data_IF_098288859608
#
_entry.id   IF_098288859608
#
_cell.length_a   1.000
_cell.length_b   1.000
_cell.length_c   1.000
_cell.angle_alpha   90.00
_cell.angle_beta   90.00
_cell.angle_gamma   90.00
#
_symmetry.space_group_name_H-M   'P 1'
#
loop_
_entity.id
_entity.type
_entity.pdbx_description
1 polymer ?
#
# COMPACT_ATOMS: atom_id res chain seq x y z
N UNK A 1 -10.25 -12.16 -47.66
CA UNK A 1 -9.72 -10.23 -47.40
C UNK A 1 -10.07 -9.78 -46.28
N UNK A 2 -9.47 -9.86 -44.82
CA UNK A 2 -9.62 -9.99 -43.77
C UNK A 2 -8.47 -8.76 -43.17
N UNK A 3 -9.10 -7.07 -42.75
CA UNK A 3 -9.07 -6.44 -42.27
C UNK A 3 -8.04 -6.52 -40.87
N UNK A 4 -7.17 -6.80 -40.99
CA UNK A 4 -6.31 -6.59 -39.76
C UNK A 4 -6.40 -5.01 -39.43
N UNK A 5 -7.22 -4.69 -38.88
CA UNK A 5 -7.00 -3.24 -38.07
C UNK A 5 -5.62 -3.70 -36.36
N UNK A 6 -4.80 -2.75 -37.01
CA UNK A 6 -3.93 -2.62 -35.92
C UNK A 6 -4.33 -1.19 -34.92
N UNK A 7 -4.48 -1.86 -33.64
CA UNK A 7 -4.76 -0.67 -32.91
C UNK A 7 -4.00 0.53 -32.86
N UNK A 8 -4.91 1.41 -33.67
CA UNK A 8 -4.43 2.88 -33.46
C UNK A 8 -3.62 3.26 -32.29
N UNK A 9 -2.51 4.01 -32.37
CA UNK A 9 -1.55 4.14 -30.77
C UNK A 9 -2.39 4.81 -30.90
N UNK A 10 -3.12 5.55 -29.81
CA UNK A 10 -3.68 6.35 -29.04
C UNK A 10 -2.78 7.36 -28.58
N UNK A 11 -2.77 8.69 -28.84
CA UNK A 11 -2.33 9.91 -28.84
C UNK A 11 -2.27 10.05 -27.00
N UNK A 12 -1.51 8.89 -25.86
CA UNK A 12 -1.45 9.36 -24.69
C UNK A 12 -0.79 10.28 -24.04
N UNK A 13 -0.17 11.10 -24.92
CA UNK A 13 0.40 12.51 -24.75
C UNK A 13 -0.39 13.56 -23.74
N UNK A 14 -2.19 13.82 -24.32
CA UNK A 14 -2.78 14.25 -24.07
C UNK A 14 -3.72 14.23 -23.20
N UNK A 15 -3.49 12.42 -22.32
CA UNK A 15 -3.83 12.36 -21.28
C UNK A 15 -3.02 12.45 -19.94
N UNK A 16 -1.88 11.68 -20.45
CA UNK A 16 -0.92 12.13 -19.01
C UNK A 16 -0.29 13.77 -18.75
N UNK A 17 -0.64 14.80 -19.75
CA UNK A 17 -0.36 15.65 -19.51
C UNK A 17 -1.54 16.82 -18.72
N UNK A 18 -3.07 16.14 -19.34
CA UNK A 18 -4.04 16.49 -18.36
C UNK A 18 -3.86 16.25 -17.06
N UNK A 19 -3.27 14.60 -17.05
CA UNK A 19 -3.63 14.11 -15.67
C UNK A 19 -2.89 14.42 -14.73
N UNK A 20 -1.27 15.20 -15.14
CA UNK A 20 -0.07 15.83 -14.56
C UNK A 20 -0.42 17.67 -14.55
N UNK A 21 -1.42 17.91 -15.52
CA UNK A 21 -1.97 18.95 -15.46
C UNK A 21 -3.13 19.50 -13.76
N UNK A 22 -4.02 18.27 -13.65
CA UNK A 22 -4.40 18.45 -12.98
C UNK A 22 -4.09 17.98 -11.69
N UNK A 23 -3.34 16.93 -11.21
CA UNK A 23 -2.73 16.42 -10.45
C UNK A 23 -1.63 17.95 -9.70
N UNK A 24 -0.92 18.67 -10.87
CA UNK A 24 -0.09 19.79 -10.41
C UNK A 24 -1.27 20.61 -9.56
N UNK A 25 -2.25 21.07 -10.09
CA UNK A 25 -3.44 21.44 -9.94
C UNK A 25 -3.99 21.43 -8.50
N UNK A 26 -4.03 20.64 -8.18
CA UNK A 26 -4.91 20.20 -7.02
C UNK A 26 -3.94 20.10 -6.11
N UNK A 27 -2.64 19.86 -6.20
CA UNK A 27 -1.34 19.48 -5.20
C UNK A 27 -1.16 21.49 -4.60
N UNK A 28 -1.45 22.42 -5.94
CA UNK A 28 -1.82 23.71 -5.73
C UNK A 28 -2.38 24.32 -4.89
N UNK A 29 -3.77 23.57 -5.29
CA UNK A 29 -4.93 24.11 -4.15
C UNK A 29 -4.80 23.27 -3.09
N UNK A 30 -4.24 22.03 -2.57
CA UNK A 30 -4.01 21.59 -1.21
C UNK A 30 -3.06 22.60 -0.64
N UNK A 31 -1.98 22.82 -0.96
CA UNK A 31 -1.08 23.56 -0.42
C UNK A 31 -1.67 25.09 0.24
N UNK A 32 -2.55 25.72 -0.70
CA UNK A 32 -3.10 26.51 -0.67
C UNK A 32 -4.52 27.16 0.25
N UNK A 33 -4.85 25.77 0.42
CA UNK A 33 -6.27 25.90 1.10
C UNK A 33 -5.92 25.47 2.46
N UNK A 34 -4.83 24.14 2.90
CA UNK A 34 -4.83 23.38 3.72
C UNK A 34 -3.65 24.22 4.65
N UNK A 35 -2.75 22.81 4.51
CA UNK A 35 -1.14 23.06 4.79
C UNK A 35 -0.16 22.56 3.22
N UNK A 36 0.55 22.99 3.64
CA UNK A 36 1.66 22.30 2.54
C UNK A 36 2.16 20.55 2.65
N UNK A 37 2.10 20.02 4.06
CA UNK A 37 1.75 18.96 4.76
C UNK A 37 0.86 18.08 3.78
N UNK A 38 -0.30 18.38 3.65
CA UNK A 38 -1.64 17.45 2.95
C UNK A 38 -1.22 17.63 1.36
N UNK A 39 -0.50 18.88 0.71
CA UNK A 39 0.40 18.64 -0.59
C UNK A 39 1.27 17.96 -0.78
N UNK A 40 1.90 17.61 0.32
CA UNK A 40 3.81 16.76 0.64
C UNK A 40 2.95 15.07 0.22
N UNK A 41 1.63 14.53 1.26
CA UNK A 41 0.94 13.76 1.57
C UNK A 41 0.28 12.89 -0.02
N UNK A 42 -0.58 13.92 -0.96
CA UNK A 42 -1.12 13.77 -2.10
C UNK A 42 0.41 13.70 -2.70
N UNK A 43 1.13 14.16 -2.96
CA UNK A 43 2.49 13.91 -4.06
C UNK A 43 3.39 12.39 -3.69
N UNK A 44 3.40 12.32 -2.17
CA UNK A 44 3.75 11.09 -1.68
C UNK A 44 2.76 9.50 -2.12
N UNK A 45 1.25 10.20 -2.40
CA UNK A 45 0.62 9.05 -2.78
C UNK A 45 0.52 8.84 -4.16
N UNK A 46 0.91 10.28 -5.57
CA UNK A 46 1.04 9.66 -6.65
C UNK A 46 2.61 9.57 -7.05
N UNK A 47 3.44 9.33 -6.42
CA UNK A 47 4.29 8.84 -6.11
C UNK A 47 4.18 7.25 -6.09
N UNK A 48 4.03 6.90 -4.86
CA UNK A 48 3.66 5.23 -4.54
C UNK A 48 2.43 4.72 -5.60
N UNK A 49 1.69 5.29 -5.44
CA UNK A 49 0.72 4.99 -6.72
C UNK A 49 1.31 4.53 -8.41
N UNK A 50 2.29 5.19 -8.61
CA UNK A 50 2.75 4.79 -9.97
C UNK A 50 3.83 4.31 -9.70
N UNK A 51 4.66 4.01 -8.72
CA UNK A 51 5.77 3.08 -8.46
C UNK A 51 4.99 1.71 -8.88
N UNK A 52 3.42 1.61 -7.64
CA UNK A 52 2.41 -0.15 -7.28
C UNK A 52 2.29 0.11 -8.95
N UNK A 53 1.92 0.67 -9.86
CA UNK A 53 1.58 0.57 -11.05
C UNK A 53 2.64 -0.09 -11.88
N UNK A 54 3.79 0.65 -11.97
CA UNK A 54 4.81 0.10 -12.46
C UNK A 54 5.68 -1.16 -12.33
N UNK A 55 5.74 -1.32 -10.86
CA UNK A 55 6.34 -2.76 -10.08
C UNK A 55 5.56 -3.69 -10.27
N UNK A 56 4.05 -3.53 -10.88
CA UNK A 56 2.98 -4.39 -11.04
C UNK A 56 2.77 -4.97 -9.30
N UNK A 57 2.64 -3.94 -7.98
CA UNK A 57 3.02 -5.08 -7.31
C UNK A 57 1.73 -5.55 -6.44
N UNK A 58 2.50 -6.75 -6.29
CA UNK A 58 1.16 -7.74 -5.56
C UNK A 58 2.39 -8.93 -4.50
N UNK A 59 1.95 -8.38 -3.51
CA UNK A 59 2.24 -9.25 -2.05
C UNK A 59 2.03 -10.94 -2.60
N UNK A 60 0.59 -11.46 -2.40
CA UNK A 60 0.19 -12.49 -3.14
C UNK A 60 0.58 -13.03 -4.24
N UNK A 61 0.53 -12.27 -5.17
CA UNK A 61 1.21 -12.24 -6.97
C UNK A 61 2.40 -13.11 -6.73
N UNK A 62 3.38 -12.36 -6.01
CA UNK A 62 4.73 -12.42 -5.97
C UNK A 62 4.85 -14.05 -5.33
N UNK A 63 4.57 -14.53 -4.34
CA UNK A 63 4.09 -15.62 -3.78
C UNK A 63 3.69 -16.62 -3.96
N UNK A 64 2.36 -16.35 -5.18
CA UNK A 64 2.32 -17.42 -6.10
C UNK A 64 2.62 -17.78 -6.96
N UNK A 65 3.54 -16.83 -7.78
CA UNK A 65 4.51 -16.70 -8.66
C UNK A 65 6.02 -17.84 -8.10
N UNK A 66 6.06 -17.83 -6.51
CA UNK A 66 7.54 -18.65 -6.48
C UNK A 66 7.10 -19.87 -6.55
N UNK A 67 5.80 -20.26 -5.85
CA UNK A 67 5.41 -21.56 -5.95
C UNK A 67 5.03 -22.25 -7.22
N UNK A 68 4.11 -21.47 -7.84
CA UNK A 68 3.62 -22.44 -9.30
C UNK A 68 5.03 -22.27 -10.29
N UNK A 69 6.18 -21.40 -10.36
CA UNK A 69 7.11 -21.21 -11.32
C UNK A 69 8.56 -21.13 -11.25
N UNK A 70 8.58 -20.86 -9.35
CA UNK A 70 9.81 -21.07 -8.64
C UNK A 70 10.42 -19.80 -9.67
N UNK A 71 10.37 -18.87 -9.79
CA UNK A 71 10.79 -17.55 -9.94
C UNK A 71 10.53 -16.54 -8.58
N UNK A 72 11.29 -16.53 -8.04
CA UNK A 72 11.52 -15.72 -6.71
C UNK A 72 11.86 -14.00 -7.21
N UNK A 73 11.84 -13.52 -8.14
CA UNK A 73 12.49 -12.45 -8.50
C UNK A 73 11.29 -11.05 -7.60
N UNK A 74 10.28 -11.55 -7.94
CA UNK A 74 8.81 -10.81 -7.08
C UNK A 74 9.26 -10.68 -5.56
N UNK A 75 9.59 -11.79 -4.94
CA UNK A 75 9.78 -12.04 -3.87
C UNK A 75 11.27 -10.97 -2.96
N UNK A 76 11.97 -11.51 -3.83
CA UNK A 76 13.20 -11.20 -2.90
C UNK A 76 12.99 -9.45 -3.46
N UNK A 77 12.01 -9.04 -4.69
CA UNK A 77 12.37 -7.51 -4.54
C UNK A 77 11.37 -6.54 -3.46
N UNK A 78 10.94 -7.80 -3.28
CA UNK A 78 9.64 -7.66 -1.79
C UNK A 78 10.48 -7.28 -0.10
N UNK A 79 11.47 -8.53 -0.41
CA UNK A 79 12.37 -8.78 0.57
C UNK A 79 13.53 -7.51 0.92
N UNK A 80 14.14 -7.24 -0.05
CA UNK A 80 14.98 -5.60 -0.55
C UNK A 80 14.52 -4.94 0.17
N UNK A 81 13.07 -4.82 -0.35
CA UNK A 81 12.33 -3.12 -0.04
C UNK A 81 11.93 -3.02 1.32
N UNK A 82 11.70 -4.31 1.91
CA UNK A 82 11.57 -4.22 3.55
C UNK A 82 12.71 -4.40 3.87
N UNK A 83 14.03 -4.80 4.06
CA UNK A 83 15.44 -4.17 4.39
C UNK A 83 15.30 -3.16 4.03
N UNK A 84 15.62 -2.79 3.16
CA UNK A 84 15.91 -0.97 2.68
C UNK A 84 15.01 0.04 3.80
N UNK A 85 13.70 -0.06 3.88
CA UNK A 85 12.50 0.35 4.73
C UNK A 85 13.20 0.07 6.26
N UNK A 86 13.49 -0.77 6.81
CA UNK A 86 13.99 -1.08 7.75
C UNK A 86 15.57 -0.53 8.65
N UNK A 87 16.32 -0.44 7.45
CA UNK A 87 17.55 -0.06 7.60
C UNK A 87 17.50 1.54 7.55
N UNK A 88 16.69 2.36 6.90
CA UNK A 88 16.20 3.24 6.93
C UNK A 88 15.53 4.46 7.91
N UNK A 89 14.63 3.35 8.16
CA UNK A 89 13.38 4.32 9.01
C UNK A 89 13.76 3.42 11.10
N UNK A 90 14.08 2.61 10.96
CA UNK A 90 14.97 2.05 12.49
C UNK A 90 15.72 3.29 13.13
N UNK A 91 16.54 3.86 12.04
CA UNK A 91 17.76 4.83 12.95
C UNK A 91 16.48 6.06 13.05
N UNK A 92 15.85 6.29 12.15
CA UNK A 92 15.22 7.73 12.02
C UNK A 92 14.39 7.81 13.34
N UNK A 93 13.40 6.96 13.43
CA UNK A 93 12.51 6.73 14.58
C UNK A 93 13.93 6.93 16.44
N UNK A 94 14.48 6.00 16.25
CA UNK A 94 15.42 5.98 17.15
C UNK A 94 16.05 7.64 17.61
N UNK A 95 16.22 8.47 16.01
CA UNK A 95 16.55 9.77 16.31
C UNK A 95 15.36 10.65 17.26
N UNK A 96 14.37 10.06 17.44
CA UNK A 96 12.98 10.42 18.02
C UNK A 96 12.31 11.70 17.75
N UNK A 97 12.96 12.79 16.73
CA UNK A 97 12.73 13.95 15.85
C UNK A 97 13.36 13.68 15.07
N UNK A 98 12.64 14.42 13.87
CA UNK A 98 13.35 14.88 12.88
C UNK A 98 12.79 16.15 12.04
N UNK A 99 13.27 17.26 12.19
CA UNK A 99 12.77 18.75 11.25
C UNK A 99 11.67 18.87 12.47
N UNK A 100 11.64 18.99 13.54
CA UNK A 100 10.34 19.47 14.67
C UNK A 100 8.93 18.48 14.51
N UNK A 101 9.40 17.04 13.81
CA UNK A 101 8.48 16.40 13.62
C UNK A 101 9.11 15.13 14.50
N UNK A 102 7.43 14.87 15.30
CA UNK A 102 7.94 13.80 16.56
C UNK A 102 8.61 12.44 15.30
N UNK A 103 9.12 11.54 15.54
CA UNK A 103 8.92 10.17 14.82
C UNK A 103 8.84 9.02 16.16
N UNK A 104 7.72 8.31 15.76
CA UNK A 104 7.43 7.48 16.77
C UNK A 104 7.19 6.23 16.17
N UNK A 105 7.87 5.22 16.15
CA UNK A 105 7.42 3.50 16.09
C UNK A 105 5.33 3.41 16.21
N UNK A 106 4.80 3.00 15.22
CA UNK A 106 3.76 2.58 15.58
C UNK A 106 3.47 0.92 15.90
N UNK A 107 3.59 0.58 17.47
CA UNK A 107 3.68 -0.82 17.69
C UNK A 107 2.72 -1.18 18.03
N UNK A 108 1.54 -2.07 17.59
CA UNK A 108 0.61 -2.73 17.83
C UNK A 108 0.80 -4.05 19.07
N UNK A 109 -0.57 -4.01 19.92
CA UNK A 109 -0.96 -5.51 20.37
C UNK A 109 -0.78 -6.78 19.53
N UNK A 110 -0.35 -7.77 20.16
CA UNK A 110 -0.39 -9.05 19.72
C UNK A 110 -1.96 -9.59 19.97
N UNK A 111 -2.94 -9.49 19.49
CA UNK A 111 -4.15 -10.08 20.05
C UNK A 111 -4.83 -11.03 19.10
N UNK A 112 -5.82 -12.32 19.70
CA UNK A 112 -6.65 -12.97 18.73
C UNK A 112 -7.10 -12.57 17.68
N UNK A 113 -7.40 -11.17 17.55
CA UNK A 113 -8.25 -10.74 16.73
C UNK A 113 -7.32 -10.34 15.19
N UNK A 114 -5.99 -10.16 15.56
CA UNK A 114 -5.03 -9.82 14.39
C UNK A 114 -5.12 -11.52 13.91
N UNK A 115 -4.95 -12.17 14.69
CA UNK A 115 -4.56 -13.67 14.24
C UNK A 115 -5.73 -13.97 12.84
N UNK A 116 -6.93 -13.93 13.76
CA UNK A 116 -8.36 -14.04 12.99
C UNK A 116 -8.59 -13.25 11.85
N UNK A 117 -7.97 -11.68 12.10
CA UNK A 117 -8.04 -10.71 10.74
C UNK A 117 -7.49 -11.24 9.34
N UNK A 118 -6.21 -11.86 10.12
CA UNK A 118 -5.10 -12.10 9.20
C UNK A 118 -5.54 -13.45 8.28
N UNK A 119 -6.33 -14.66 8.76
CA UNK A 119 -7.54 -15.12 7.92
C UNK A 119 -8.53 -14.64 7.03
N UNK A 120 -9.35 -13.88 7.67
CA UNK A 120 -10.07 -13.37 6.60
C UNK A 120 -9.81 -12.87 5.98
N UNK A 121 -8.98 -11.90 5.71
CA UNK A 121 -8.35 -11.04 5.14
C UNK A 121 -7.35 -11.80 4.10
N UNK A 122 -6.85 -13.21 4.40
CA UNK A 122 -6.29 -14.05 3.33
C UNK A 122 -7.52 -14.77 2.43
N UNK A 123 -9.20 -14.71 2.87
CA UNK A 123 -9.97 -15.43 2.19
C UNK A 123 -10.34 -14.48 1.19
N UNK A 124 -10.58 -13.16 2.44
CA UNK A 124 -10.52 -11.95 1.15
C UNK A 124 -9.77 -12.00 0.03
N UNK A 125 -8.48 -11.88 0.06
CA UNK A 125 -8.00 -12.25 -1.12
C UNK A 125 -7.79 -12.87 -1.89
N UNK A 126 -8.36 -14.10 -1.60
CA UNK A 126 -8.69 -15.54 -2.48
C UNK A 126 -9.79 -14.99 -3.48
N UNK A 127 -10.97 -14.64 -2.55
CA UNK A 127 -12.24 -14.12 -3.56
C UNK A 127 -11.73 -12.86 -4.10
N UNK A 128 -11.65 -12.22 -3.83
CA UNK A 128 -11.06 -10.85 -4.86
C UNK A 128 -10.06 -10.79 -5.66
N UNK A 129 -9.43 -11.62 -5.61
CA UNK A 129 -8.69 -12.07 -6.80
C UNK A 129 -6.90 -11.20 -6.38
N UNK A 130 -6.87 -10.61 -5.67
CA UNK A 130 -5.86 -9.61 -5.42
C UNK A 130 -5.45 -9.25 -3.58
N UNK A 131 -4.26 -9.21 -3.21
CA UNK A 131 -3.75 -8.47 -2.36
C UNK A 131 -4.11 -6.37 -2.24
N UNK A 132 -4.12 -6.01 -1.17
CA UNK A 132 -4.60 -4.20 -1.33
C UNK A 132 -3.76 -4.09 -2.16
N UNK A 133 -2.85 -3.79 -2.39
CA UNK A 133 -1.90 -3.36 -3.08
C UNK A 133 -2.40 -3.82 -4.48
N UNK A 134 -2.22 -4.72 -4.75
CA UNK A 134 -2.65 -5.78 -5.78
C UNK A 134 -3.83 -5.16 -6.74
N UNK A 135 -5.17 -4.97 -6.18
CA UNK A 135 -6.22 -4.65 -6.38
C UNK A 135 -6.40 -3.01 -6.52
N UNK A 136 -5.22 -2.50 -5.93
CA UNK A 136 -5.11 -0.52 -5.87
C UNK A 136 -4.68 -0.53 -7.23
N UNK A 137 -3.55 -0.68 -7.96
CA UNK A 137 -2.84 -0.79 -9.36
C UNK A 137 -3.48 -1.37 -10.26
N UNK A 138 -4.14 -2.41 -9.70
CA UNK A 138 -4.85 -3.12 -11.02
C UNK A 138 -6.70 -2.46 -11.17
N UNK A 139 -6.93 -1.92 -10.60
CA UNK A 139 -8.14 -1.10 -10.26
C UNK A 139 -7.65 0.49 -10.87
N UNK A 140 -6.75 1.02 -10.69
CA UNK A 140 -6.18 2.43 -11.30
C UNK A 140 -5.68 1.81 -12.54
N UNK A 141 -5.48 1.08 -13.08
CA UNK A 141 -5.29 0.25 -14.65
C UNK A 141 -6.20 0.60 -15.27
N UNK A 142 -7.59 0.66 -14.53
CA UNK A 142 -9.19 0.31 -15.28
C UNK A 142 -9.35 -0.92 -15.75
N UNK A 143 -8.74 -1.79 -14.69
CA UNK A 143 -9.87 -3.30 -14.37
C UNK A 143 -11.42 -3.12 -13.25
N UNK A 144 -12.34 -3.20 -14.27
CA UNK A 144 -13.66 -2.97 -13.78
C UNK A 144 -13.93 -4.04 -12.72
N UNK A 145 -13.66 -5.18 -12.79
CA UNK A 145 -13.96 -6.31 -11.50
C UNK A 145 -12.55 -5.49 -10.30
N UNK A 146 -11.58 -5.18 -10.62
CA UNK A 146 -11.12 -4.67 -9.31
C UNK A 146 -11.29 -4.05 -8.48
N UNK A 147 -11.85 -2.89 -9.35
CA UNK A 147 -12.73 -1.64 -8.49
C UNK A 147 -13.80 -2.10 -7.70
N UNK A 148 -14.37 -3.34 -8.15
CA UNK A 148 -15.52 -3.88 -7.10
C UNK A 148 -15.15 -4.26 -5.79
N UNK A 149 -13.95 -5.29 -5.74
CA UNK A 149 -13.43 -5.72 -4.65
C UNK A 149 -12.86 -4.29 -3.95
N UNK A 150 -12.12 -2.91 -4.51
CA UNK A 150 -11.70 -2.25 -3.64
C UNK A 150 -12.89 -1.24 -3.12
N UNK A 151 -14.10 -1.50 -3.68
CA UNK A 151 -14.93 -0.67 -2.78
C UNK A 151 -15.51 -1.95 -1.47
N UNK A 152 -15.47 -2.91 -1.86
CA UNK A 152 -15.78 -4.05 -0.82
C UNK A 152 -14.75 -3.92 0.17
N UNK A 153 -13.37 -3.70 -0.22
CA UNK A 153 -12.25 -3.36 0.62
C UNK A 153 -12.63 -2.43 1.60
N UNK A 154 -12.51 -1.18 0.77
CA UNK A 154 -13.26 0.07 1.79
C UNK A 154 -13.91 0.05 2.59
N UNK A 155 -15.38 -0.84 2.07
CA UNK A 155 -16.65 -0.43 2.85
C UNK A 155 -16.55 -1.69 4.53
N UNK A 156 -15.48 -2.87 3.96
CA UNK A 156 -15.00 -4.02 5.23
C UNK A 156 -14.02 -3.29 5.69
N UNK A 157 -13.27 -1.85 5.38
CA UNK A 157 -12.34 -1.43 6.13
C UNK A 157 -13.15 -0.38 7.15
N UNK A 158 -14.01 0.31 6.54
CA UNK A 158 -14.75 1.39 7.53
C UNK A 158 -15.26 0.40 8.65
N UNK A 159 -15.92 -0.97 8.37
CA UNK A 159 -17.13 -1.26 9.02
C UNK A 159 -15.66 -1.68 10.25
N UNK A 160 -14.92 -1.96 10.09
CA UNK A 160 -13.62 -2.89 10.87
C UNK A 160 -13.34 -1.84 11.50
N UNK A 161 -13.04 -0.32 11.05
CA UNK A 161 -12.77 1.00 11.96
C UNK A 161 -13.72 1.10 13.00
N UNK A 162 -14.70 0.94 12.73
CA UNK A 162 -16.36 1.35 13.28
C UNK A 162 -16.42 0.83 14.33
N UNK A 163 -16.13 -0.60 14.59
CA UNK A 163 -15.99 -1.60 15.60
C UNK A 163 -14.50 -1.84 16.32
N UNK A 164 -13.73 -1.16 16.37
CA UNK A 164 -12.28 -0.86 16.45
C UNK A 164 -12.22 -1.60 17.93
N UNK A 165 -13.58 -0.95 19.22
CA UNK A 165 -13.22 -0.92 20.65
C UNK A 165 -13.17 -2.75 20.44
N UNK A 166 -13.81 -3.45 19.97
CA UNK A 166 -14.42 -4.92 20.18
C UNK A 166 -12.96 -5.53 19.97
N UNK A 167 -12.46 -5.04 18.70
CA UNK A 167 -10.90 -5.89 18.32
C UNK A 167 -10.28 -5.74 19.43
N UNK A 168 -10.06 -4.86 19.99
CA UNK A 168 -8.82 -4.21 20.89
C UNK A 168 -9.07 -5.06 22.07
N UNK A 169 -10.17 -5.30 22.52
CA UNK A 169 -10.09 -6.11 23.77
C UNK A 169 -10.48 -7.10 23.78
N UNK A 170 -9.98 -7.82 22.73
CA UNK A 170 -9.61 -9.72 22.43
C UNK A 170 -8.39 -9.88 23.35
N UNK A 171 -8.47 -11.06 23.74
CA UNK A 171 -7.47 -11.14 24.70
C UNK A 171 -5.95 -11.18 23.70
N UNK A 172 -5.01 -10.53 24.26
CA UNK A 172 -3.73 -10.39 23.74
C UNK A 172 -2.69 -10.28 24.42
N UNK A 173 -1.03 -10.00 24.12
CA UNK A 173 -0.01 -10.12 24.63
C UNK A 173 0.38 -8.57 24.15
N UNK A 174 0.82 -7.73 25.51
CA UNK A 174 1.09 -6.62 25.45
C UNK A 174 1.94 -6.47 24.38
N UNK A 175 2.11 -4.99 23.47
CA UNK A 175 2.81 -4.70 21.72
C UNK A 175 4.22 -4.87 22.78
N UNK A 176 5.30 -5.77 21.94
CA UNK A 176 6.40 -5.97 21.86
C UNK A 176 7.58 -5.60 20.83
N UNK A 177 8.03 -4.64 21.14
CA UNK A 177 9.28 -3.51 20.37
C UNK A 177 10.04 -4.50 20.25
N UNK A 178 10.76 -5.46 19.43
CA UNK A 178 12.16 -6.38 19.30
C UNK A 178 13.14 -5.14 19.22
N UNK A 179 13.61 -3.83 19.16
CA UNK A 179 13.93 -2.13 19.04
C UNK A 179 14.02 -1.97 20.38
N UNK A 180 13.29 -1.93 21.31
CA UNK A 180 13.26 -1.55 22.29
C UNK A 180 13.57 -2.98 23.63
N UNK A 181 13.83 -4.39 22.93
CA UNK A 181 14.49 -5.50 23.94
C UNK A 181 16.07 -5.69 23.09
N UNK A 182 16.57 -5.39 22.15
CA UNK A 182 17.10 -5.99 21.37
C UNK A 182 18.38 -4.52 21.00
N UNK A 183 17.89 -3.15 21.10
CA UNK A 183 18.22 -1.75 20.38
C UNK A 183 17.96 -2.02 19.04
N UNK A 184 18.67 -0.62 18.22
CA UNK A 184 18.73 -0.21 17.27
C UNK A 184 19.12 -1.21 16.23
N UNK A 185 20.23 -1.88 16.92
CA UNK A 185 21.40 -2.45 15.88
C UNK A 185 21.07 -4.16 16.34
N UNK A 186 20.82 -4.35 16.90
CA UNK A 186 20.63 -5.98 17.58
C UNK A 186 18.54 -6.15 17.73
#
# INVERSE_FOLDING_TARGET
MTISMSPARQNNRSVVIAALGFSSLFALYLAASFDWRQSALFLVGLAAGTILYHASFGFTAAWREVVNTGNGAGLRAQMIMLALTVFIFTPLIALGEFGGISLRGSVAPLNIAVVIGAFIFGIGMQLGGGCASGTLFTAGGGNMRMVVTLAAFIAGSLLGSWQWDLWQDAPGFAPVALSQKFGVVG
#
